data_IF_198265342939
#
_entry.id   IF_198265342939
#
_cell.length_a   1.000
_cell.length_b   1.000
_cell.length_c   1.000
_cell.angle_alpha   90.00
_cell.angle_beta   90.00
_cell.angle_gamma   90.00
#
_symmetry.space_group_name_H-M   'P 1'
#
loop_
_entity.id
_entity.type
_entity.pdbx_description
1 polymer ?
#
# COMPACT_ATOMS: atom_id res chain seq x y z
N UNK A 1 -0.86 6.33 8.59
CA UNK A 1 0.16 5.96 8.99
C UNK A 1 0.44 4.46 8.50
N UNK A 2 -0.18 3.69 8.33
CA UNK A 2 0.25 2.03 7.42
C UNK A 2 0.59 2.87 6.66
N UNK A 3 0.19 3.76 5.48
CA UNK A 3 0.76 3.78 3.90
C UNK A 3 1.86 4.27 4.41
N UNK A 4 1.96 4.81 4.71
CA UNK A 4 3.51 5.83 5.24
C UNK A 4 4.43 4.69 5.44
N UNK A 5 4.22 4.26 6.54
CA UNK A 5 5.06 2.70 6.41
C UNK A 5 5.41 2.01 5.76
N UNK A 6 4.17 1.57 4.92
CA UNK A 6 4.48 0.88 3.26
C UNK A 6 5.37 1.59 2.42
N UNK A 7 5.06 2.55 2.02
CA UNK A 7 6.57 4.00 1.48
C UNK A 7 8.09 3.21 1.92
N UNK A 8 8.09 3.27 3.54
CA UNK A 8 9.32 3.28 3.74
C UNK A 8 9.59 1.49 3.40
N UNK A 9 8.91 0.81 3.56
CA UNK A 9 8.70 -1.08 3.58
C UNK A 9 9.01 -0.88 1.85
N UNK A 10 8.85 -0.15 1.02
CA UNK A 10 8.67 -0.36 -0.57
C UNK A 10 10.14 0.22 -0.76
N UNK A 11 10.95 0.53 -0.16
CA UNK A 11 12.43 1.19 -0.28
C UNK A 11 13.29 0.01 -0.07
N UNK A 12 12.88 -0.48 1.50
CA UNK A 12 13.37 -1.88 2.12
C UNK A 12 13.44 -3.29 1.70
N UNK A 13 12.61 -3.16 0.74
CA UNK A 13 12.23 -4.70 -0.25
C UNK A 13 12.41 -4.70 -1.56
N UNK A 14 13.27 -3.31 -2.49
CA UNK A 14 13.53 -3.59 -3.42
C UNK A 14 12.46 -2.52 -4.62
N UNK A 15 11.31 -2.38 -3.68
CA UNK A 15 10.61 -1.88 -4.96
C UNK A 15 10.20 -0.68 -4.72
N UNK A 16 9.39 0.29 -5.59
CA UNK A 16 9.03 1.75 -5.84
C UNK A 16 9.32 2.54 -4.67
N UNK A 17 9.63 3.24 -3.86
CA UNK A 17 8.97 4.01 -2.67
C UNK A 17 8.18 5.15 -3.50
N UNK A 18 9.10 5.76 -4.46
CA UNK A 18 8.83 6.83 -4.96
C UNK A 18 7.23 6.63 -5.86
N UNK A 19 7.28 5.54 -6.41
CA UNK A 19 6.26 5.41 -7.35
C UNK A 19 4.88 4.81 -5.94
N UNK A 20 5.38 4.42 -4.80
CA UNK A 20 4.31 4.61 -3.73
C UNK A 20 4.08 5.13 -3.06
N UNK A 21 4.84 6.85 -2.90
CA UNK A 21 4.29 8.15 -2.33
C UNK A 21 3.39 8.53 -3.54
N UNK A 22 3.56 8.63 -4.87
CA UNK A 22 2.47 9.19 -6.03
C UNK A 22 1.77 8.76 -6.18
N UNK A 23 1.50 7.33 -6.24
CA UNK A 23 0.46 7.19 -6.52
C UNK A 23 -0.27 7.04 -5.20
N UNK A 24 0.00 7.25 -3.40
CA UNK A 24 -0.69 7.16 -2.58
C UNK A 24 -1.09 8.38 -2.65
N UNK A 25 -0.44 9.62 -2.87
CA UNK A 25 -0.96 10.57 -2.52
C UNK A 25 -1.82 11.13 -3.83
N UNK A 26 -1.79 10.50 -5.12
CA UNK A 26 -3.32 10.72 -5.90
C UNK A 26 -4.68 9.82 -5.99
N UNK A 27 -4.38 9.11 -5.10
CA UNK A 27 -5.27 7.87 -5.29
C UNK A 27 -5.80 7.37 -3.99
N UNK A 28 -5.30 7.44 -3.03
CA UNK A 28 -6.06 7.03 -1.17
C UNK A 28 -7.36 6.97 -1.19
N UNK A 29 -7.81 7.88 -1.93
CA UNK A 29 -9.34 8.03 -2.41
C UNK A 29 -10.37 7.39 -3.37
N UNK A 30 -9.53 7.27 -3.92
CA UNK A 30 -10.50 6.15 -5.03
C UNK A 30 -10.71 4.04 -4.29
N UNK A 31 -11.53 4.80 -2.91
CA UNK A 31 -12.40 3.48 -2.85
C UNK A 31 -13.58 3.88 -1.89
N UNK A 32 -14.44 3.06 -1.89
CA UNK A 32 -15.30 3.58 -1.06
C UNK A 32 -14.78 3.48 0.63
N UNK A 33 -14.16 2.15 0.85
CA UNK A 33 -14.11 2.76 2.29
C UNK A 33 -12.87 3.36 2.33
N UNK A 34 -12.71 4.39 3.48
CA UNK A 34 -11.41 5.43 3.24
C UNK A 34 -10.34 4.24 3.77
N UNK A 35 -10.66 3.62 4.30
CA UNK A 35 -9.37 2.53 5.07
C UNK A 35 -8.69 2.13 4.08
N UNK A 36 -8.89 1.24 3.40
CA UNK A 36 -9.05 0.21 1.94
C UNK A 36 -7.74 1.17 0.73
N UNK A 37 -8.56 2.11 0.58
CA UNK A 37 -7.37 3.05 -0.49
C UNK A 37 -5.86 3.77 -0.17
N UNK A 38 -5.72 3.57 1.49
CA UNK A 38 -4.27 3.58 1.71
C UNK A 38 -3.26 3.18 1.61
N UNK A 39 -3.23 1.60 1.65
CA UNK A 39 -1.93 0.76 1.63
C UNK A 39 -2.35 0.08 0.13
N UNK A 40 -3.02 0.25 -0.70
CA UNK A 40 -3.48 -0.61 -1.88
C UNK A 40 -2.82 0.04 -2.90
N UNK A 41 -3.10 1.72 -2.96
CA UNK A 41 -2.37 2.69 -3.34
C UNK A 41 -1.14 2.89 -3.36
N UNK A 42 -0.46 2.88 -2.15
CA UNK A 42 0.98 2.65 -1.95
C UNK A 42 1.16 1.51 -2.62
N UNK A 43 0.91 0.49 -2.58
CA UNK A 43 1.59 -0.84 -3.05
C UNK A 43 1.26 -1.01 -4.63
N UNK A 44 0.19 -0.57 -5.41
CA UNK A 44 -0.07 0.09 -6.55
C UNK A 44 1.02 0.80 -7.33
N UNK A 45 1.42 1.59 -6.69
CA UNK A 45 2.74 2.44 -6.80
C UNK A 45 4.03 1.88 -6.95
N UNK A 46 4.00 1.29 -5.70
CA UNK A 46 5.16 0.18 -5.66
C UNK A 46 5.99 -0.77 -6.68
N UNK A 47 4.77 -1.47 -6.89
CA UNK A 47 4.83 -2.27 -8.03
C UNK A 47 4.64 -1.89 -9.55
N UNK A 48 3.93 -0.51 -10.33
CA UNK A 48 4.00 -0.16 -10.97
C UNK A 48 3.04 -0.79 -11.83
N UNK A 49 1.54 -1.23 -10.76
CA UNK A 49 0.51 -2.05 -11.43
C UNK A 49 -0.76 -0.90 -11.25
N UNK A 50 -1.88 -1.73 -11.81
CA UNK A 50 -3.41 -0.75 -11.52
C UNK A 50 -3.65 -1.62 -11.19
N UNK A 51 -4.59 -1.92 -9.90
CA UNK A 51 -5.03 -2.38 -8.92
C UNK A 51 -7.11 -1.82 -8.89
N UNK A 52 -8.13 -2.52 -8.60
CA UNK A 52 -9.30 -2.60 -8.56
C UNK A 52 -9.69 -1.95 -10.34
N UNK A 53 -10.73 -0.99 -10.67
CA UNK A 53 -11.91 -0.57 -11.27
C UNK A 53 -12.91 -1.47 -11.28
N UNK A 54 -13.24 -1.66 -12.66
CA UNK A 54 -15.32 -2.10 -12.98
C UNK A 54 -14.99 -3.25 -12.65
N UNK A 55 -16.00 -3.65 -12.10
CA UNK A 55 -15.62 -4.77 -12.09
C UNK A 55 -17.89 -5.69 -12.35
N UNK A 56 -17.97 -6.97 -12.55
CA UNK A 56 -19.05 -7.19 -12.36
C UNK A 56 -19.71 -7.96 -11.21
N UNK A 57 -20.45 -7.85 -10.29
CA UNK A 57 -21.44 -8.29 -9.34
C UNK A 57 -22.83 -9.00 -9.60
N UNK A 58 -23.08 -10.48 -9.59
CA UNK A 58 -24.34 -10.96 -10.10
C UNK A 58 -24.82 -10.68 -11.09
N UNK A 59 -23.88 -10.22 -12.16
CA UNK A 59 -24.43 -9.94 -13.53
C UNK A 59 -24.82 -8.21 -13.52
N UNK A 60 -24.52 -7.91 -12.70
CA UNK A 60 -24.59 -6.08 -12.54
C UNK A 60 -23.14 -5.59 -12.69
N UNK A 61 -23.41 -4.26 -13.59
CA UNK A 61 -21.85 -3.37 -13.55
C UNK A 61 -22.06 -2.58 -12.81
N UNK A 62 -20.49 -2.07 -11.79
CA UNK A 62 -19.98 -1.53 -10.93
C UNK A 62 -18.88 -0.87 -11.32
N UNK A 63 -19.25 0.76 -11.90
CA UNK A 63 -18.16 1.21 -11.54
C UNK A 63 -17.43 1.83 -10.98
N UNK A 64 -16.47 1.51 -10.47
CA UNK A 64 -14.85 1.84 -9.21
C UNK A 64 -13.53 2.54 -10.31
N UNK A 65 -13.31 3.14 -9.25
CA UNK A 65 -11.96 4.00 -9.78
C UNK A 65 -10.92 2.90 -9.65
N UNK A 66 -10.32 2.99 -10.39
CA UNK A 66 -8.63 2.47 -10.78
C UNK A 66 -7.97 2.81 -9.55
N UNK A 67 -7.26 2.50 -9.32
CA UNK A 67 -5.44 2.68 -7.94
C UNK A 67 -4.47 2.50 -8.60
N UNK A 68 -3.51 3.41 -9.06
CA UNK A 68 -2.41 3.45 -9.68
C UNK A 68 -2.44 2.92 -11.41
N UNK A 69 -1.36 2.79 -11.69
CA UNK A 69 -1.09 3.01 -13.04
C UNK A 69 -0.13 1.54 -13.95
N UNK A 70 -0.92 1.40 -15.19
CA UNK A 70 -0.63 0.31 -15.65
C UNK A 70 0.86 0.13 -16.29
N UNK A 71 1.74 0.49 -15.71
CA UNK A 71 3.08 0.76 -16.11
C UNK A 71 3.85 -1.17 -16.54
N UNK A 72 3.25 -1.99 -16.12
CA UNK A 72 3.23 -3.24 -16.42
C UNK A 72 2.06 -4.39 -15.63
N UNK A 73 1.64 -5.49 -16.74
CA UNK A 73 0.93 -6.60 -16.11
C UNK A 73 0.79 -6.56 -14.73
N UNK A 74 -0.45 -7.51 -14.08
CA UNK A 74 -0.07 -7.86 -12.89
C UNK A 74 0.26 -9.29 -13.19
N UNK A 75 1.48 -9.73 -12.46
CA UNK A 75 1.74 -11.03 -12.87
C UNK A 75 1.70 -11.93 -11.02
N UNK A 76 1.83 -13.16 -10.82
CA UNK A 76 1.97 -14.09 -9.87
C UNK A 76 2.74 -13.52 -8.77
N UNK A 77 4.28 -13.40 -9.23
CA UNK A 77 5.33 -12.47 -8.50
C UNK A 77 5.14 -11.79 -7.15
N UNK A 78 3.67 -10.60 -8.20
CA UNK A 78 3.41 -9.57 -7.53
C UNK A 78 2.55 -10.29 -5.83
N UNK A 79 2.45 -10.85 -5.33
CA UNK A 79 1.82 -12.04 -4.42
C UNK A 79 2.97 -11.46 -3.28
N UNK A 80 4.25 -12.13 -3.88
CA UNK A 80 5.21 -12.47 -3.14
C UNK A 80 6.11 -11.00 -2.88
N UNK A 81 5.98 -10.26 -3.70
CA UNK A 81 6.56 -9.06 -3.35
C UNK A 81 5.80 -7.80 -2.74
N UNK A 82 4.22 -8.26 -2.88
CA UNK A 82 3.39 -7.27 -1.99
C UNK A 82 3.62 -8.13 -0.29
N UNK A 83 3.69 -9.46 -0.33
CA UNK A 83 3.81 -10.15 1.38
C UNK A 83 4.84 -9.59 1.71
N UNK A 84 6.37 -9.59 1.02
CA UNK A 84 7.38 -9.09 1.39
C UNK A 84 7.14 -7.51 2.42
N UNK A 85 6.72 -6.56 1.26
CA UNK A 85 6.20 -5.54 1.84
C UNK A 85 5.14 -5.16 2.88
N UNK A 86 4.74 -6.30 3.00
CA UNK A 86 3.57 -6.38 4.71
C UNK A 86 4.54 -6.44 5.70
N UNK A 87 5.48 -7.66 5.29
CA UNK A 87 6.16 -8.33 6.79
C UNK A 87 6.93 -7.41 6.87
N UNK A 88 7.62 -6.01 6.44
CA UNK A 88 8.20 -5.14 6.29
C UNK A 88 8.06 -4.35 7.25
N UNK A 89 6.47 -3.48 6.51
CA UNK A 89 5.68 -2.98 7.28
C UNK A 89 5.22 -3.06 8.56
N UNK A 90 4.82 -4.56 8.59
CA UNK A 90 4.74 -4.40 9.89
C UNK A 90 5.49 -4.55 11.18
N UNK A 91 7.18 -4.83 10.83
CA UNK A 91 8.34 -5.10 11.69
C UNK A 91 8.54 -3.03 11.58
N UNK A 92 8.47 -2.43 11.14
CA UNK A 92 8.74 -0.69 11.02
C UNK A 92 7.48 -0.45 11.92
N UNK A 93 5.90 -1.17 11.85
CA UNK A 93 4.81 -0.60 13.05
C UNK A 93 4.93 -1.01 14.80
N UNK A 94 5.73 -2.04 14.70
CA UNK A 94 6.42 -3.21 15.30
C UNK A 94 7.78 -2.13 16.50
N UNK A 95 8.42 -1.83 15.53
CA UNK A 95 9.64 -1.27 16.22
C UNK A 95 9.25 0.10 16.44
N UNK A 96 8.78 0.82 15.82
CA UNK A 96 8.11 1.94 16.00
C UNK A 96 7.18 2.17 17.43
N UNK A 97 5.90 1.19 17.62
CA UNK A 97 5.13 1.29 18.57
C UNK A 97 6.01 0.64 19.90
N UNK A 98 7.16 -0.17 19.77
CA UNK A 98 7.66 0.00 20.86
C UNK A 98 9.05 0.91 21.55
N UNK A 99 9.03 2.01 20.32
CA UNK A 99 10.03 2.96 20.57
C UNK A 99 9.17 4.24 21.41
N UNK A 100 8.23 3.91 20.98
CA UNK A 100 6.67 4.96 21.54
C UNK A 100 6.51 4.35 23.00
N UNK A 101 6.24 3.27 23.18
CA UNK A 101 6.08 2.69 24.66
C UNK A 101 7.50 3.02 25.11
N UNK A 102 8.53 2.57 25.33
CA UNK A 102 9.79 2.62 25.87
C UNK A 102 10.42 4.31 26.06
N UNK A 103 9.68 5.79 24.61
CA UNK A 103 9.68 6.94 25.36
C UNK A 103 8.52 7.53 26.36
N UNK A 104 7.21 6.62 26.54
CA UNK A 104 6.46 6.92 27.43
C UNK A 104 6.99 6.29 28.66
N UNK A 105 7.38 5.09 28.61
CA UNK A 105 7.80 4.57 29.93
C UNK A 105 8.68 4.78 30.93
N UNK A 106 9.95 5.46 30.05
CA UNK A 106 11.21 5.69 30.80
C UNK A 106 11.24 7.12 30.57
N UNK A 107 10.69 7.99 30.22
CA UNK A 107 10.82 9.45 29.98
C UNK A 107 12.16 9.81 29.13
N UNK A 108 12.71 9.00 28.18
CA UNK A 108 13.80 9.77 27.07
C UNK A 108 12.81 10.50 25.96
#
# INVERSE_FOLDING_TARGET
>A
LAALLWVCAAALTGSSAAGAWHIWRRDRCNHASPNSAQTESACAGALGVQLAGPAYYFGEYYDKPTIGDPLRPVEPQDILRADQMMYAESVLALVLGLAVRALLVFGL
#
